data_IF_419211248495
#
_entry.id   IF_419211248495
#
_cell.length_a   1.000
_cell.length_b   1.000
_cell.length_c   1.000
_cell.angle_alpha   90.00
_cell.angle_beta   90.00
_cell.angle_gamma   90.00
#
_symmetry.space_group_name_H-M   'P 1'
#
loop_
_entity.id
_entity.type
_entity.pdbx_description
1 polymer ?
#
# COMPACT_ATOMS: atom_id res chain seq x y z
N UNK A 1 9.57 -10.70 -3.72
CA UNK A 1 9.12 -10.48 -4.72
C UNK A 1 8.90 -10.51 -5.73
N UNK A 2 7.73 -10.33 -6.53
CA UNK A 2 7.23 -10.87 -7.80
C UNK A 2 7.31 -9.28 -8.97
N UNK A 3 8.55 -9.45 -10.12
CA UNK A 3 9.00 -8.67 -11.03
C UNK A 3 9.10 -7.67 -10.52
N UNK A 4 9.28 -6.17 -10.63
CA UNK A 4 9.71 -4.63 -10.65
C UNK A 4 11.59 -4.85 -10.80
N UNK A 5 12.03 -5.51 -11.92
CA UNK A 5 13.36 -6.07 -11.96
C UNK A 5 14.10 -4.77 -12.40
N UNK A 6 13.64 -3.44 -13.16
CA UNK A 6 14.32 -2.30 -12.63
C UNK A 6 14.54 -1.70 -11.53
N UNK A 7 13.57 -1.78 -10.56
CA UNK A 7 13.39 -1.17 -9.30
C UNK A 7 14.52 -1.82 -8.29
N UNK A 8 14.33 -3.33 -8.48
CA UNK A 8 15.47 -4.01 -8.05
C UNK A 8 17.24 -3.97 -8.37
N UNK A 9 17.09 -3.91 -9.60
CA UNK A 9 18.53 -3.40 -10.06
C UNK A 9 18.82 -2.26 -9.52
N UNK A 10 18.11 -1.36 -9.23
CA UNK A 10 18.50 0.12 -8.74
C UNK A 10 18.85 0.04 -7.55
N UNK A 11 17.68 -0.37 -6.90
CA UNK A 11 18.12 -0.91 -5.11
C UNK A 11 19.29 -1.11 -4.57
N UNK A 12 19.51 -2.47 -5.77
CA UNK A 12 20.96 -3.19 -5.53
C UNK A 12 22.09 -2.83 -5.64
N UNK A 13 22.13 -1.86 -6.61
CA UNK A 13 23.31 -1.36 -6.95
C UNK A 13 23.44 -0.09 -5.94
N UNK A 14 22.22 0.64 -5.42
CA UNK A 14 22.62 1.65 -3.97
C UNK A 14 22.70 0.93 -2.74
N UNK A 15 22.55 -0.58 -2.53
CA UNK A 15 22.80 -1.03 -1.80
C UNK A 15 24.29 -1.21 -1.26
N UNK A 16 24.75 -1.41 -2.68
CA UNK A 16 26.27 -2.07 -2.96
C UNK A 16 27.15 -0.64 -2.72
N UNK A 17 26.76 0.38 -3.66
CA UNK A 17 27.34 1.57 -3.27
C UNK A 17 27.31 1.86 -2.18
N UNK A 18 26.38 1.94 -1.13
CA UNK A 18 26.72 2.73 0.37
C UNK A 18 27.67 1.73 1.33
N UNK A 19 27.45 0.22 0.59
CA UNK A 19 28.31 -0.88 1.52
C UNK A 19 30.04 -0.11 1.36
N UNK A 20 30.32 0.40 0.43
CA UNK A 20 31.36 0.39 -0.38
C UNK A 20 31.86 1.74 0.34
N UNK A 21 31.07 2.90 -0.39
CA UNK A 21 31.32 3.77 0.92
C UNK A 21 31.58 3.72 2.57
N UNK A 22 30.69 3.24 2.83
CA UNK A 22 31.04 2.44 4.28
C UNK A 22 32.41 1.87 4.74
N UNK A 23 32.45 1.24 3.82
CA UNK A 23 33.71 0.54 4.22
C UNK A 23 35.39 1.69 3.46
N UNK A 24 35.21 2.43 2.58
CA UNK A 24 36.44 3.21 2.13
C UNK A 24 36.63 4.29 3.68
N UNK A 25 35.42 4.99 4.13
CA UNK A 25 35.39 5.62 5.40
C UNK A 25 36.12 4.95 6.15
N UNK A 26 35.95 3.92 6.64
CA UNK A 26 36.16 2.99 8.12
C UNK A 26 37.60 2.72 7.86
N UNK A 27 38.18 2.74 6.90
CA UNK A 27 38.99 2.25 6.35
C UNK A 27 40.21 3.64 5.99
N UNK A 28 39.69 4.40 5.32
CA UNK A 28 41.01 5.48 4.36
C UNK A 28 40.45 6.89 5.37
N UNK A 29 39.56 6.87 6.26
CA UNK A 29 39.04 8.02 7.00
C UNK A 29 38.31 9.67 6.19
N UNK A 30 38.28 9.43 4.55
CA UNK A 30 38.30 10.06 3.51
C UNK A 30 37.35 10.49 3.22
N UNK A 31 35.65 9.23 3.11
CA UNK A 31 34.61 9.68 2.58
C UNK A 31 33.27 10.41 3.55
N UNK A 32 33.85 11.63 2.94
CA UNK A 32 31.81 12.24 3.07
C UNK A 32 31.08 11.23 3.17
N UNK A 33 29.65 10.98 3.95
CA UNK A 33 28.33 9.93 4.13
C UNK A 33 27.73 10.46 2.57
N UNK A 34 27.56 9.73 1.59
CA UNK A 34 26.70 10.27 0.72
C UNK A 34 25.11 10.09 0.92
N UNK A 35 24.53 11.29 0.49
CA UNK A 35 23.56 11.06 0.51
C UNK A 35 22.46 9.93 -0.27
N UNK A 36 21.45 9.10 1.11
CA UNK A 36 20.82 8.04 0.67
C UNK A 36 19.29 7.90 0.15
N UNK A 37 18.80 9.76 0.33
CA UNK A 37 18.01 9.57 -0.04
C UNK A 37 17.74 9.32 -1.71
N UNK A 38 16.22 8.95 -1.56
CA UNK A 38 15.85 8.43 -3.05
C UNK A 38 14.45 8.91 -3.44
N UNK A 39 13.98 8.74 -4.89
CA UNK A 39 12.63 8.54 -5.23
C UNK A 39 12.26 7.38 -6.29
N UNK A 40 11.07 7.39 -5.83
CA UNK A 40 10.40 6.00 -6.24
C UNK A 40 9.27 6.33 -7.04
N UNK A 41 9.24 6.48 -8.41
CA UNK A 41 8.42 6.86 -8.93
C UNK A 41 7.17 5.41 -9.57
N UNK A 42 5.82 5.53 -9.75
CA UNK A 42 5.25 4.82 -10.34
C UNK A 42 3.75 4.65 -10.73
N UNK A 43 3.03 3.92 -10.79
CA UNK A 43 1.54 4.14 -10.55
C UNK A 43 0.94 3.20 -9.53
N UNK A 44 -0.04 3.41 -9.18
CA UNK A 44 -0.69 2.71 -7.84
C UNK A 44 -0.47 1.80 -8.04
N UNK A 45 -0.55 1.33 -7.08
CA UNK A 45 0.02 -0.32 -6.31
C UNK A 45 0.82 -1.26 -6.87
N UNK A 46 2.48 -0.74 -7.66
CA UNK A 46 3.33 -1.13 -8.25
C UNK A 46 4.36 -1.36 -6.83
N UNK A 47 3.88 -1.68 -6.00
CA UNK A 47 4.18 -2.23 -4.42
C UNK A 47 5.68 -0.76 -3.88
N UNK A 48 5.45 0.07 -4.09
CA UNK A 48 6.50 1.12 -3.36
C UNK A 48 6.78 1.41 -2.12
N UNK A 49 5.66 1.38 -1.23
CA UNK A 49 5.83 1.57 0.28
C UNK A 49 6.17 -0.46 0.31
N UNK A 50 6.06 -1.28 -0.05
CA UNK A 50 6.64 -2.59 0.15
C UNK A 50 7.84 -2.87 -0.03
N UNK A 51 8.30 -2.33 -0.71
CA UNK A 51 9.96 -2.17 -1.26
C UNK A 51 10.38 -1.11 -0.29
N UNK A 52 10.10 -0.27 -0.13
CA UNK A 52 10.64 0.75 0.59
C UNK A 52 10.77 -0.02 1.95
N UNK A 53 9.78 -0.42 2.71
CA UNK A 53 10.02 -1.71 4.04
C UNK A 53 11.35 -2.80 4.03
N UNK A 54 11.12 -3.45 2.63
CA UNK A 54 12.22 -4.17 2.29
C UNK A 54 13.53 -3.94 2.47
N UNK A 55 13.70 -2.55 1.63
CA UNK A 55 14.70 -1.99 1.36
C UNK A 55 15.20 -1.25 2.95
N UNK A 56 14.23 -0.67 4.26
CA UNK A 56 14.77 0.05 5.28
C UNK A 56 15.23 -1.33 6.19
N UNK A 57 15.04 -2.94 5.97
CA UNK A 57 15.36 -3.87 6.84
C UNK A 57 16.76 -4.51 5.79
N UNK A 58 16.86 -4.57 4.97
CA UNK A 58 18.14 -4.68 4.34
C UNK A 58 19.11 -3.53 4.28
N UNK A 59 19.10 -1.95 4.70
CA UNK A 59 19.75 -1.25 5.10
C UNK A 59 20.35 -1.20 6.39
N UNK A 60 18.99 -1.56 7.18
CA UNK A 60 19.67 -2.17 8.95
C UNK A 60 20.44 -3.46 8.49
N UNK A 61 20.32 -4.66 7.92
CA UNK A 61 20.95 -5.97 8.13
C UNK A 61 22.61 -5.32 7.72
N UNK A 62 22.22 -4.75 6.98
CA UNK A 62 23.85 -4.37 6.32
C UNK A 62 24.73 -3.24 7.31
N UNK A 63 23.91 -2.58 7.96
CA UNK A 63 24.72 -1.90 9.46
C UNK A 63 24.86 -0.34 8.97
N UNK A 64 23.66 -0.45 7.62
CA UNK A 64 23.89 0.89 6.98
C UNK A 64 22.56 2.13 7.64
N UNK A 65 21.80 1.32 8.62
CA UNK A 65 21.10 2.26 9.11
C UNK A 65 20.92 1.22 10.42
N UNK A 66 20.94 2.60 11.84
CA UNK A 66 20.52 1.42 13.04
C UNK A 66 19.64 1.10 13.53
N UNK A 67 18.49 1.13 13.09
CA UNK A 67 16.91 0.84 13.35
C UNK A 67 16.50 0.08 12.11
N UNK A 68 16.44 1.20 10.65
CA UNK A 68 15.48 0.31 9.85
C UNK A 68 14.18 -0.32 9.77
N UNK A 69 13.57 0.97 10.76
CA UNK A 69 11.99 1.06 10.55
C UNK A 69 11.80 1.57 9.14
N UNK A 70 10.70 1.44 8.73
CA UNK A 70 9.97 2.13 7.77
C UNK A 70 8.62 3.49 8.43
N UNK A 71 8.50 4.33 8.60
CA UNK A 71 8.29 5.21 9.13
C UNK A 71 7.16 6.04 7.66
N UNK A 72 6.05 5.77 7.63
CA UNK A 72 4.88 6.57 6.10
C UNK A 72 4.36 7.07 7.04
N UNK A 73 4.50 8.61 5.96
CA UNK A 73 3.65 9.67 5.61
C UNK A 73 3.42 10.38 4.55
N UNK A 74 1.83 11.02 4.71
CA UNK A 74 1.14 11.74 4.10
C UNK A 74 1.10 13.29 4.37
N UNK A 75 0.82 14.14 3.13
CA UNK A 75 0.69 15.43 3.44
C UNK A 75 0.27 16.16 5.09
N UNK A 76 -0.94 15.32 5.37
CA UNK A 76 -1.84 15.47 7.26
C UNK A 76 -0.67 15.74 7.77
N UNK A 77 0.44 14.21 8.01
CA UNK A 77 1.28 14.32 8.79
C UNK A 77 2.40 15.18 8.80
N UNK A 78 2.77 16.10 8.28
CA UNK A 78 3.48 16.86 7.73
C UNK A 78 3.40 18.15 7.73
N UNK A 79 2.27 18.61 7.49
CA UNK A 79 1.44 20.02 7.54
C UNK A 79 0.69 20.17 8.54
N UNK A 80 1.57 21.35 9.11
CA UNK A 80 0.66 22.00 10.45
C UNK A 80 -0.41 22.57 10.12
N UNK A 81 -1.58 22.57 11.06
CA UNK A 81 -2.74 23.59 10.73
C UNK A 81 -2.22 25.35 10.92
N UNK A 82 -1.25 25.41 11.59
CA UNK A 82 -0.95 26.87 12.25
C UNK A 82 0.43 27.67 11.75
N UNK A 83 0.53 28.59 11.36
CA UNK A 83 1.86 29.28 11.17
C UNK A 83 3.13 29.10 11.72
N UNK A 84 4.19 28.13 11.39
CA UNK A 84 5.35 27.92 12.25
C UNK A 84 5.79 26.76 12.40
N UNK A 85 4.44 25.59 12.84
CA UNK A 85 3.67 24.40 13.08
C UNK A 85 4.37 23.15 12.26
N UNK A 86 4.78 24.04 10.93
CA UNK A 86 5.08 22.64 10.00
C UNK A 86 6.62 22.17 10.40
N UNK A 87 7.13 23.30 10.86
CA UNK A 87 8.83 23.12 10.81
C UNK A 87 8.72 22.35 11.94
N UNK A 88 8.20 22.50 12.75
CA UNK A 88 8.62 21.62 14.42
C UNK A 88 8.01 20.27 14.23
N UNK A 89 6.52 20.29 13.40
CA UNK A 89 6.30 18.47 12.99
C UNK A 89 7.02 18.23 12.19
N UNK A 90 8.22 18.36 11.25
CA UNK A 90 9.16 17.76 10.20
C UNK A 90 10.25 17.39 10.99
N UNK A 91 10.48 18.55 11.90
CA UNK A 91 11.82 18.18 13.07
C UNK A 91 11.22 16.80 14.04
N UNK A 92 10.14 17.10 14.55
CA UNK A 92 9.78 15.76 15.41
C UNK A 92 9.77 14.47 14.33
N UNK A 93 9.34 14.51 13.27
CA UNK A 93 9.43 13.58 12.28
C UNK A 93 10.48 12.93 12.26
N UNK A 94 11.73 13.58 12.12
CA UNK A 94 13.00 13.39 11.50
C UNK A 94 14.05 12.46 13.35
N UNK A 95 13.14 13.47 14.06
CA UNK A 95 13.88 12.24 15.51
C UNK A 95 12.89 11.20 15.45
N UNK A 96 12.34 10.96 15.17
CA UNK A 96 10.92 9.68 15.02
C UNK A 96 11.81 8.36 14.33
N UNK A 97 12.34 9.31 13.30
CA UNK A 97 13.00 8.32 12.40
C UNK A 97 14.26 8.33 12.12
N UNK A 98 14.72 8.52 13.20
CA UNK A 98 16.67 8.34 13.11
C UNK A 98 16.56 7.03 13.35
N UNK A 99 18.06 6.58 12.50
CA UNK A 99 18.13 5.42 12.29
C UNK A 99 17.35 4.35 11.26
N UNK A 100 16.36 5.34 10.42
CA UNK A 100 15.19 4.39 9.73
C UNK A 100 15.06 5.03 8.13
N UNK A 101 13.96 4.87 8.11
CA UNK A 101 13.37 5.08 6.34
C UNK A 101 12.26 6.22 6.85
N UNK A 102 12.35 7.58 6.35
CA UNK A 102 10.75 8.06 6.04
C UNK A 102 10.79 7.99 4.22
N UNK A 103 9.41 7.37 4.99
CA UNK A 103 8.48 7.21 3.21
C UNK A 103 7.46 8.40 3.43
N UNK A 104 7.58 9.26 2.23
CA UNK A 104 6.51 10.17 1.89
C UNK A 104 6.09 9.79 1.24
N UNK A 105 4.47 9.48 1.14
CA UNK A 105 3.47 8.98 -0.24
C UNK A 105 2.92 10.61 -0.97
N UNK A 106 2.83 10.11 -2.28
CA UNK A 106 2.17 11.42 -2.88
C UNK A 106 2.74 12.61 -2.50
N UNK A 107 3.84 12.76 -2.66
CA UNK A 107 4.78 13.87 -2.41
C UNK A 107 4.70 15.08 -2.84
N UNK A 108 4.40 15.31 -4.42
CA UNK A 108 3.90 15.98 -4.83
C UNK A 108 2.47 17.06 -4.12
N UNK A 109 1.87 16.23 -3.40
CA UNK A 109 0.87 16.78 -2.40
C UNK A 109 1.26 17.85 -1.38
N UNK A 110 2.50 17.52 -1.52
CA UNK A 110 3.51 18.79 -0.02
C UNK A 110 2.94 20.09 -0.93
N UNK A 111 3.46 20.25 -2.00
CA UNK A 111 3.44 21.18 -3.25
C UNK A 111 2.01 21.94 -3.28
N UNK A 112 0.90 22.73 -2.24
CA UNK A 112 -0.05 22.95 -2.68
C UNK A 112 -0.02 24.86 -3.72
N UNK A 113 -1.35 24.83 -4.62
CA UNK A 113 -1.75 26.16 -5.22
C UNK A 113 -1.78 27.14 -4.14
N UNK A 114 -1.87 27.07 -3.04
CA UNK A 114 -2.57 27.70 -2.18
C UNK A 114 -1.15 28.59 -1.08
N UNK A 115 -0.01 27.88 -1.66
CA UNK A 115 1.35 28.74 -1.00
C UNK A 115 2.22 28.21 -0.18
N UNK A 116 1.70 28.91 1.67
CA UNK A 116 2.79 29.36 2.37
C UNK A 116 3.55 28.03 3.28
N UNK A 117 2.37 26.96 3.80
CA UNK A 117 3.08 25.90 4.45
C UNK A 117 3.00 24.38 3.89
N UNK A 118 3.48 24.51 2.13
CA UNK A 118 4.01 23.39 1.96
C UNK A 118 5.51 23.81 1.25
N UNK A 119 5.71 25.24 1.34
CA UNK A 119 7.00 25.28 0.80
C UNK A 119 7.91 25.51 2.37
N UNK A 120 7.51 25.52 3.36
CA UNK A 120 7.80 25.23 4.55
C UNK A 120 8.27 24.36 5.27
N UNK A 121 7.59 22.63 4.44
CA UNK A 121 7.54 21.79 5.11
C UNK A 121 8.77 21.35 4.26
N UNK A 122 8.72 21.79 2.89
CA UNK A 122 9.90 21.23 1.70
C UNK A 122 11.62 21.71 1.95
N UNK A 123 10.96 23.51 3.01
CA UNK A 123 12.45 23.86 3.02
C UNK A 123 13.18 23.41 4.50
N UNK A 124 12.16 22.45 5.44
CA UNK A 124 12.75 21.95 6.54
C UNK A 124 13.28 20.73 6.37
N UNK A 125 12.45 20.21 5.56
CA UNK A 125 12.49 18.52 5.02
C UNK A 125 13.91 18.33 4.12
N UNK A 126 14.10 19.69 3.40
CA UNK A 126 15.74 19.71 3.02
C UNK A 126 16.54 20.16 3.67
N UNK A 127 16.15 20.58 4.67
CA UNK A 127 17.70 21.13 5.73
C UNK A 127 17.39 19.90 7.08
N UNK A 128 16.51 19.06 7.28
CA UNK A 128 17.01 17.94 7.94
C UNK A 128 17.33 16.59 6.97
N UNK A 129 17.03 17.01 5.68
CA UNK A 129 17.65 15.88 5.06
C UNK A 129 19.55 15.88 4.64
N UNK A 130 19.64 17.43 5.34
CA UNK A 130 21.42 17.43 4.98
C UNK A 130 21.72 17.13 6.77
N UNK A 131 21.24 17.45 7.54
CA UNK A 131 21.63 17.18 8.91
C UNK A 131 21.04 15.46 9.98
N UNK A 132 20.54 14.75 8.77
CA UNK A 132 20.47 13.55 9.15
C UNK A 132 20.58 12.47 8.09
N UNK A 133 21.63 13.02 7.51
CA UNK A 133 22.30 12.15 5.93
C UNK A 133 23.37 11.31 6.34
N UNK A 134 23.45 10.95 7.74
CA UNK A 134 24.04 9.41 7.67
C UNK A 134 23.29 8.24 8.56
N UNK A 135 22.12 8.50 9.02
CA UNK A 135 21.20 7.77 10.10
C UNK A 135 20.12 7.83 9.80
N UNK A 136 19.40 8.43 8.41
CA UNK A 136 17.99 8.33 7.91
C UNK A 136 18.30 8.95 6.58
N UNK A 137 17.34 8.16 5.59
CA UNK A 137 17.06 7.72 4.73
C UNK A 137 15.50 8.15 4.01
N UNK A 138 15.06 9.36 3.32
CA UNK A 138 14.15 10.23 2.68
C UNK A 138 13.75 9.22 1.51
N UNK A 139 12.65 8.63 1.07
CA UNK A 139 12.12 8.24 0.36
C UNK A 139 10.70 9.11 -0.63
N UNK A 140 10.67 9.52 -1.30
CA UNK A 140 9.43 10.67 -1.92
C UNK A 140 8.97 9.42 -2.93
N UNK A 141 7.62 9.46 -2.74
CA UNK A 141 7.35 8.57 -4.01
C UNK A 141 5.67 9.22 -4.16
N UNK A 142 5.80 8.92 -5.89
CA UNK A 142 4.33 9.12 -6.45
C UNK A 142 4.26 8.93 -7.43
N UNK A 143 3.75 9.27 -8.29
CA UNK A 143 3.27 9.31 -9.93
C UNK A 143 4.61 9.88 -10.47
N UNK A 144 4.71 9.28 -11.59
CA UNK A 144 6.11 9.50 -12.69
C UNK A 144 5.69 11.34 -12.45
N UNK A 145 4.86 12.16 -13.64
CA UNK A 145 4.86 12.70 -14.35
C UNK A 145 4.89 13.95 -12.87
N UNK A 146 3.92 13.97 -11.97
CA UNK A 146 3.52 14.84 -10.94
C UNK A 146 5.15 15.13 -9.81
N UNK A 147 5.66 13.63 -10.06
CA UNK A 147 7.37 13.61 -9.08
C UNK A 147 8.23 14.65 -10.16
N UNK A 148 8.05 14.39 -11.02
CA UNK A 148 9.14 15.08 -12.05
C UNK A 148 8.70 16.80 -11.89
N UNK A 149 7.46 16.80 -12.12
CA UNK A 149 7.47 18.59 -11.59
C UNK A 149 7.55 18.97 -10.12
N UNK A 150 6.96 18.20 -9.83
CA UNK A 150 7.44 18.23 -7.89
C UNK A 150 9.05 18.19 -8.06
N UNK A 151 9.92 17.79 -8.37
CA UNK A 151 11.46 18.18 -8.37
C UNK A 151 12.11 19.06 -9.22
N UNK A 152 11.50 19.37 -10.45
CA UNK A 152 11.81 20.59 -11.29
C UNK A 152 11.71 21.92 -10.19
N UNK A 153 10.67 21.81 -9.36
CA UNK A 153 10.19 23.22 -8.40
C UNK A 153 11.21 23.35 -7.13
N UNK A 154 11.34 21.87 -6.83
CA UNK A 154 12.24 21.94 -5.38
C UNK A 154 14.05 21.49 -6.34
N UNK A 155 14.92 21.97 -6.47
CA UNK A 155 16.09 22.08 -7.00
C UNK A 155 16.82 21.54 -5.64
N UNK A 156 16.90 22.32 -4.41
CA UNK A 156 17.26 21.85 -3.49
C UNK A 156 16.97 19.87 -2.62
N UNK A 157 15.57 20.05 -3.08
CA UNK A 157 15.34 18.27 -3.41
C UNK A 157 16.04 17.31 -4.27
N UNK A 158 16.18 17.89 -5.00
CA UNK A 158 17.27 16.89 -6.45
C UNK A 158 17.92 16.82 -6.38
N UNK A 159 18.83 18.15 -5.28
CA UNK A 159 20.65 17.84 -5.67
C UNK A 159 20.84 16.84 -4.67
N UNK A 160 19.72 16.17 -3.71
CA UNK A 160 20.06 15.82 -2.38
C UNK A 160 19.51 14.38 -2.66
N UNK A 161 19.03 13.66 -3.59
CA UNK A 161 18.43 12.14 -4.30
C UNK A 161 19.29 11.68 -4.73
N UNK A 162 19.99 10.98 -4.48
CA UNK A 162 21.08 10.14 -5.17
C UNK A 162 20.64 9.01 -5.99
N UNK A 163 18.95 8.57 -5.81
CA UNK A 163 18.73 7.54 -6.75
C UNK A 163 17.01 7.81 -7.48
N UNK A 164 17.20 7.12 -8.44
CA UNK A 164 15.89 7.38 -9.01
C UNK A 164 15.19 5.74 -9.36
N UNK A 165 14.24 5.19 -8.35
CA UNK A 165 13.83 4.04 -8.87
C UNK A 165 12.43 4.01 -9.57
N UNK A 166 12.65 3.96 -10.54
CA UNK A 166 11.12 3.28 -11.57
C UNK A 166 10.49 2.06 -11.45
N UNK A 167 9.18 2.76 -10.61
CA UNK A 167 8.14 1.76 -10.84
C UNK A 167 7.57 0.89 -11.92
N UNK A 168 7.65 0.56 -12.83
CA UNK A 168 6.97 -0.42 -14.19
C UNK A 168 5.93 -1.04 -13.58
N UNK A 169 4.64 -0.69 -14.35
CA UNK A 169 3.67 -1.55 -14.42
C UNK A 169 3.51 -2.98 -14.50
N UNK A 170 2.43 -4.26 -13.50
CA UNK A 170 3.23 -5.30 -13.67
C UNK A 170 2.71 -6.06 -15.14
N UNK A 171 3.68 -6.67 -15.42
CA UNK A 171 2.94 -8.19 -16.39
C UNK A 171 1.90 -8.76 -16.25
N UNK A 172 1.39 -9.13 -17.23
CA UNK A 172 -0.26 -10.25 -16.55
C UNK A 172 0.11 -11.56 -15.98
N UNK A 173 1.54 -12.36 -16.33
CA UNK A 173 1.94 -13.36 -15.73
C UNK A 173 2.50 -12.61 -14.01
N UNK A 174 3.15 -11.61 -13.71
CA UNK A 174 3.24 -11.28 -12.56
C UNK A 174 2.00 -10.79 -11.57
N UNK A 175 0.96 -10.27 -12.45
CA UNK A 175 -0.52 -9.83 -12.21
C UNK A 175 -1.07 -11.39 -11.43
N UNK A 176 -0.92 -12.11 -12.43
CA UNK A 176 -1.69 -13.90 -11.61
C UNK A 176 -1.20 -14.11 -10.63
N UNK A 177 0.98 -14.03 -10.19
CA UNK A 177 1.72 -14.43 -9.84
C UNK A 177 0.81 -13.68 -8.11
N UNK A 178 0.99 -12.47 -8.21
CA UNK A 178 0.14 -11.58 -7.06
C UNK A 178 -0.51 -11.87 -6.32
N UNK A 179 -1.92 -12.51 -7.53
CA UNK A 179 -3.43 -12.28 -6.97
C UNK A 179 -2.69 -14.30 -6.26
N UNK A 180 -2.74 -15.38 -7.09
CA UNK A 180 -2.39 -16.27 -5.83
C UNK A 180 -0.91 -16.52 -4.78
N UNK A 181 -0.16 -15.03 -4.69
CA UNK A 181 0.00 -14.96 -3.33
C UNK A 181 -1.30 -14.28 -2.63
N UNK A 182 -1.90 -13.60 -2.87
CA UNK A 182 -2.94 -13.15 -1.89
C UNK A 182 -3.84 -13.90 -1.29
N UNK A 183 -4.37 -14.92 -2.88
CA UNK A 183 -4.84 -15.91 -2.12
C UNK A 183 -4.58 -16.91 -1.29
N UNK A 184 -3.67 -17.67 -1.56
CA UNK A 184 -2.97 -18.46 -0.78
C UNK A 184 -2.26 -17.71 0.91
N UNK A 185 -2.31 -16.51 1.31
CA UNK A 185 -2.00 -15.85 2.16
C UNK A 185 -3.64 -16.00 3.25
N UNK A 186 -4.49 -16.07 2.25
CA UNK A 186 -5.95 -16.03 2.81
C UNK A 186 -6.47 -17.29 3.23
N UNK A 187 -5.80 -18.44 2.65
CA UNK A 187 -5.90 -20.24 2.70
C UNK A 187 -6.68 -19.89 1.77
N UNK A 188 -6.77 -19.74 0.34
CA UNK A 188 -7.75 -19.71 -0.99
C UNK A 188 -6.58 -20.39 -2.06
N UNK A 189 -7.01 -21.01 -2.97
CA UNK A 189 -5.82 -21.17 -4.26
C UNK A 189 -6.78 -20.86 -5.69
N UNK A 190 -6.52 -20.69 -6.55
CA UNK A 190 -7.20 -20.54 -8.03
C UNK A 190 -6.92 -22.24 -8.60
N UNK A 191 -8.17 -22.23 -9.42
CA UNK A 191 -7.83 -23.33 -9.99
C UNK A 191 -7.32 -23.27 -11.41
N UNK A 192 -6.58 -24.12 -12.48
CA UNK A 192 -5.94 -23.46 -13.54
C UNK A 192 -6.82 -22.87 -14.37
N UNK A 193 -8.29 -23.34 -14.60
CA UNK A 193 -9.10 -22.49 -15.63
C UNK A 193 -9.28 -21.06 -14.95
N UNK A 194 -9.22 -21.24 -13.47
CA UNK A 194 -9.57 -19.86 -12.84
C UNK A 194 -8.38 -18.77 -13.27
N UNK A 195 -7.14 -19.34 -13.57
CA UNK A 195 -6.24 -18.79 -13.67
C UNK A 195 -5.73 -17.89 -14.87
N UNK A 196 -6.21 -19.17 -15.96
CA UNK A 196 -6.58 -18.40 -17.42
C UNK A 196 -7.18 -17.31 -17.52
N UNK A 197 -8.26 -17.73 -16.95
CA UNK A 197 -9.19 -16.54 -17.02
C UNK A 197 -8.80 -15.45 -16.23
N UNK A 198 -8.12 -14.96 -14.85
CA UNK A 198 -7.23 -14.26 -14.74
C UNK A 198 -6.11 -13.23 -15.48
N UNK A 199 -5.93 -14.26 -16.14
CA UNK A 199 -4.89 -13.77 -17.20
C UNK A 199 -5.18 -13.35 -18.37
N UNK A 200 -6.66 -13.33 -18.60
CA UNK A 200 -7.05 -12.70 -19.62
C UNK A 200 -8.08 -11.52 -19.16
N UNK A 201 -8.42 -11.36 -18.25
CA UNK A 201 -8.93 -10.43 -17.13
C UNK A 201 -7.86 -9.34 -16.89
N UNK A 202 -6.70 -9.91 -16.91
CA UNK A 202 -5.62 -9.14 -16.50
C UNK A 202 -4.89 -8.43 -17.58
N UNK A 203 -5.06 -9.02 -18.70
CA UNK A 203 -4.47 -8.78 -19.82
C UNK A 203 -5.60 -7.26 -21.04
N UNK A 204 -6.77 -6.97 -19.75
CA UNK A 204 -7.70 -6.37 -20.46
C UNK A 204 -7.83 -5.39 -19.70
N UNK A 205 -7.57 -5.59 -18.57
CA UNK A 205 -7.32 -4.48 -17.49
C UNK A 205 -6.17 -3.43 -17.48
N UNK A 206 -5.01 -3.96 -17.99
CA UNK A 206 -3.83 -3.15 -18.20
C UNK A 206 -3.87 -2.36 -19.51
N UNK A 207 -4.85 -2.19 -20.11
CA UNK A 207 -4.75 -1.18 -21.22
C UNK A 207 -5.58 -0.09 -20.61
N UNK A 208 -6.29 -0.06 -19.91
CA UNK A 208 -6.57 1.30 -18.53
C UNK A 208 -5.88 2.24 -18.60
N UNK A 209 -5.56 3.16 -18.76
CA UNK A 209 -4.35 4.75 -18.10
C UNK A 209 -4.60 4.57 -16.74
N UNK A 210 -5.79 4.42 -15.82
CA UNK A 210 -5.91 4.35 -14.03
C UNK A 210 -5.70 2.53 -13.79
N UNK A 211 -4.77 2.16 -14.44
CA UNK A 211 -4.77 0.36 -13.94
C UNK A 211 -4.10 0.43 -12.50
N UNK A 212 -4.94 -0.09 -11.37
CA UNK A 212 -4.35 -0.11 -10.27
C UNK A 212 -3.26 -1.44 -9.86
N UNK A 213 -2.97 -1.74 -10.98
CA UNK A 213 -1.55 -2.97 -10.74
C UNK A 213 -2.03 -4.06 -9.21
N UNK A 214 -1.29 -4.26 -8.44
CA UNK A 214 -1.40 -5.19 -7.14
C UNK A 214 -3.07 -4.70 -6.56
N UNK A 215 -3.26 -3.15 -6.61
CA UNK A 215 -4.44 -3.11 -6.15
C UNK A 215 -5.67 -3.70 -6.64
N UNK A 216 -5.80 -3.77 -7.85
CA UNK A 216 -6.48 -4.25 -8.76
C UNK A 216 -6.62 -6.03 -9.04
N UNK A 217 -5.36 -6.39 -9.00
CA UNK A 217 -5.46 -7.52 -8.29
C UNK A 217 -5.98 -8.45 -6.83
N UNK A 218 -5.57 -7.45 -5.89
CA UNK A 218 -6.42 -7.60 -4.55
C UNK A 218 -7.51 -7.51 -4.82
N UNK A 219 -8.33 -6.79 -5.51
CA UNK A 219 -9.89 -6.41 -5.62
C UNK A 219 -10.54 -7.93 -6.16
N UNK A 220 -9.56 -8.27 -7.39
CA UNK A 220 -10.28 -9.38 -8.40
C UNK A 220 -10.06 -10.56 -6.83
N UNK A 221 -9.21 -10.90 -6.25
CA UNK A 221 -9.25 -12.02 -5.24
C UNK A 221 -10.39 -11.94 -4.41
N UNK A 222 -10.60 -10.68 -3.13
CA UNK A 222 -11.66 -10.57 -2.87
C UNK A 222 -13.32 -10.36 -3.24
N UNK A 223 -12.81 -10.02 -4.19
CA UNK A 223 -14.46 -10.62 -5.25
C UNK A 223 -14.99 -12.10 -5.35
N UNK A 224 -13.76 -12.35 -5.87
CA UNK A 224 -13.79 -14.02 -6.25
C UNK A 224 -13.79 -14.66 -4.61
N UNK A 225 -13.67 -14.49 -3.87
CA UNK A 225 -13.77 -15.01 -2.27
C UNK A 225 -15.21 -14.73 -2.17
N UNK A 226 -15.68 -13.52 -2.06
CA UNK A 226 -17.29 -13.31 -2.31
C UNK A 226 -18.27 -14.13 -2.99
N UNK A 227 -17.73 -14.44 -4.42
CA UNK A 227 -18.25 -15.24 -5.30
C UNK A 227 -18.53 -16.58 -5.06
N UNK A 228 -17.56 -17.07 -4.24
CA UNK A 228 -17.18 -18.61 -4.05
C UNK A 228 -17.94 -18.73 -2.47
N UNK A 229 -18.30 -17.91 -2.12
CA UNK A 229 -18.87 -17.66 -0.45
C UNK A 229 -20.68 -17.71 -0.99
N UNK A 230 -20.81 -17.03 -1.64
CA UNK A 230 -22.03 -16.98 -2.74
C UNK A 230 -22.69 -18.25 -3.36
N UNK A 231 -21.79 -18.74 -3.64
CA UNK A 231 -21.69 -20.04 -4.56
C UNK A 231 -22.36 -21.27 -3.21
N UNK A 232 -21.00 -21.56 -2.32
CA UNK A 232 -21.32 -22.50 -1.48
C UNK A 232 -22.46 -22.08 -0.83
N UNK A 233 -22.93 -21.04 -0.40
CA UNK A 233 -24.59 -20.83 0.25
C UNK A 233 -25.51 -21.22 -0.55
N UNK A 234 -25.64 -21.73 -1.74
CA UNK A 234 -26.60 -22.41 -2.44
C UNK A 234 -26.80 -23.88 -1.94
N UNK A 235 -25.58 -24.50 -1.39
CA UNK A 235 -25.15 -25.55 -0.95
C UNK A 235 -25.83 -26.12 0.20
N UNK A 236 -26.10 -27.49 0.48
CA UNK A 236 -26.41 -27.82 1.64
C UNK A 236 -25.10 -27.82 2.49
N UNK A 237 -24.81 -27.55 4.05
CA UNK A 237 -23.24 -27.31 4.44
C UNK A 237 -23.12 -29.07 4.55
N UNK A 238 -23.64 -29.99 4.62
CA UNK A 238 -22.71 -31.62 4.34
C UNK A 238 -22.51 -31.58 3.09
N UNK A 239 -22.82 -30.92 1.94
CA UNK A 239 -22.21 -31.23 0.84
C UNK A 239 -20.63 -30.27 0.31
N UNK A 240 -20.51 -29.61 1.40
CA UNK A 240 -19.69 -28.12 1.05
C UNK A 240 -18.15 -29.32 2.06
N UNK A 241 -17.39 -29.37 1.02
CA UNK A 241 -16.36 -30.17 1.39
C UNK A 241 -15.09 -28.95 1.39
N UNK A 242 -14.36 -29.28 2.10
CA UNK A 242 -13.26 -28.92 2.71
C UNK A 242 -12.09 -28.07 1.22
N UNK A 243 -12.44 -29.03 0.50
CA UNK A 243 -11.44 -28.33 -0.99
C UNK A 243 -12.26 -27.44 -1.67
N UNK A 244 -13.72 -27.04 -1.65
CA UNK A 244 -14.69 -26.45 -2.10
C UNK A 244 -14.32 -24.66 -1.30
N UNK A 245 -14.25 -25.35 0.28
CA UNK A 245 -13.73 -23.87 0.54
C UNK A 245 -12.29 -22.94 0.27
N UNK A 246 -11.50 -24.01 -0.07
CA UNK A 246 -10.29 -23.34 -0.58
C UNK A 246 -10.22 -23.16 -1.71
N UNK A 247 -10.93 -23.23 -2.81
CA UNK A 247 -10.56 -23.59 -4.33
C UNK A 247 -11.64 -22.37 -4.64
N UNK A 248 -10.92 -21.16 -5.46
CA UNK A 248 -11.66 -20.20 -6.34
C UNK A 248 -11.64 -20.91 -7.69
N UNK A 249 -12.95 -20.75 -8.38
CA UNK A 249 -13.22 -21.57 -9.63
C UNK A 249 -12.91 -20.39 -10.64
N UNK A 250 -12.89 -20.92 -11.82
CA UNK A 250 -13.20 -19.37 -13.07
C UNK A 250 -14.82 -19.01 -12.86
N UNK A 251 -15.87 -19.35 -12.40
CA UNK A 251 -17.09 -18.98 -12.02
C UNK A 251 -16.78 -17.83 -11.20
N UNK A 252 -15.81 -17.90 -9.79
CA UNK A 252 -15.78 -17.10 -9.16
C UNK A 252 -15.21 -15.92 -9.67
N UNK A 253 -14.02 -15.83 -11.18
CA UNK A 253 -13.63 -14.84 -11.41
C UNK A 253 -14.02 -13.64 -12.46
N UNK A 254 -14.30 -12.56 -11.60
CA UNK A 254 -14.82 -11.80 -12.91
C UNK A 254 -14.14 -10.50 -12.84
N UNK A 255 -13.83 -9.86 -13.98
CA UNK A 255 -13.48 -8.62 -14.56
C UNK A 255 -14.40 -7.73 -13.19
N UNK A 256 -13.45 -6.42 -12.90
CA UNK A 256 -13.98 -5.44 -12.48
C UNK A 256 -13.96 -4.26 -13.55
N UNK A 257 -15.09 -3.90 -13.35
CA UNK A 257 -15.35 -2.54 -13.91
C UNK A 257 -14.60 -1.45 -13.39
N UNK A 258 -13.79 -0.38 -13.92
CA UNK A 258 -13.36 0.72 -12.58
C UNK A 258 -14.54 0.99 -11.90
N UNK A 259 -14.93 1.42 -10.82
CA UNK A 259 -15.68 1.77 -9.54
C UNK A 259 -17.04 1.23 -9.19
N UNK A 260 -17.33 0.93 -10.44
CA UNK A 260 -19.55 1.09 -10.11
C UNK A 260 -19.98 -0.17 -11.35
N UNK A 261 -19.70 -1.09 -10.76
CA UNK A 261 -20.77 -2.38 -10.31
C UNK A 261 -21.52 -2.10 -8.93
N UNK A 262 -22.27 -1.13 -8.66
CA UNK A 262 -22.99 -0.89 -7.61
C UNK A 262 -23.63 -2.46 -7.32
N UNK A 263 -23.73 -3.25 -6.36
CA UNK A 263 -24.45 -4.19 -6.22
C UNK A 263 -25.69 -3.76 -6.14
N UNK A 264 -26.46 -3.61 -7.63
CA UNK A 264 -27.71 -3.54 -7.95
C UNK A 264 -28.32 -4.98 -8.24
N UNK A 265 -27.88 -6.11 -6.75
CA UNK A 265 -28.82 -6.93 -6.12
C UNK A 265 -29.72 -6.07 -5.06
N UNK A 266 -30.80 -5.57 -5.98
CA UNK A 266 -32.29 -5.55 -5.38
C UNK A 266 -31.98 -6.14 -4.02
N UNK A 267 -32.47 -5.38 -2.89
CA UNK A 267 -31.83 -5.46 -1.67
C UNK A 267 -32.80 -7.28 -1.39
N UNK A 268 -32.53 -8.07 -1.65
CA UNK A 268 -33.04 -9.40 -1.31
C UNK A 268 -32.97 -9.12 0.56
N UNK A 269 -33.92 -8.87 0.74
CA UNK A 269 -34.60 -8.80 2.55
C UNK A 269 -33.50 -10.16 2.53
N UNK A 270 -32.32 -9.87 3.64
CA UNK A 270 -32.18 -10.57 4.70
C UNK A 270 -33.21 -10.88 5.86
N UNK A 271 -33.32 -11.93 6.12
CA UNK A 271 -35.10 -12.12 6.69
C UNK A 271 -33.93 -12.27 8.06
N UNK A 272 -34.02 -11.21 8.84
CA UNK A 272 -34.01 -10.87 9.95
C UNK A 272 -36.24 -10.81 9.92
N UNK A 273 -36.75 -12.06 10.45
CA UNK A 273 -37.87 -12.43 10.73
C UNK A 273 -38.05 -11.02 11.51
N UNK A 274 -39.35 -10.55 10.53
CA UNK A 274 -40.34 -9.14 11.03
C UNK A 274 -41.06 -9.66 11.81
N UNK A 275 -40.90 -10.14 13.57
CA UNK A 275 -42.19 -10.67 13.76
C UNK A 275 -43.29 -9.51 13.90
N UNK A 276 -44.45 -10.68 13.22
CA UNK A 276 -45.62 -9.89 12.61
C UNK A 276 -45.92 -9.98 14.12
N UNK A 277 -47.03 -8.62 13.87
CA UNK A 277 -48.30 -8.11 14.70
C UNK A 277 -48.43 -8.82 15.93
N UNK A 278 -48.68 -10.18 15.55
CA UNK A 278 -49.43 -11.05 16.62
C UNK A 278 -48.61 -11.67 17.66
N UNK A 279 -47.68 -12.07 17.10
CA UNK A 279 -46.20 -12.48 18.36
C UNK A 279 -46.01 -11.40 19.29
N UNK A 280 -46.67 -10.30 19.27
CA UNK A 280 -45.75 -9.33 20.43
C UNK A 280 -47.26 -9.54 21.07
N UNK A 281 -47.86 -9.99 21.38
CA UNK A 281 -48.80 -10.10 22.46
C UNK A 281 -48.70 -11.34 23.58
N UNK A 282 -47.78 -12.11 23.19
CA UNK A 282 -47.69 -13.36 23.74
C UNK A 282 -46.87 -13.09 25.16
N UNK A 283 -45.58 -12.38 24.65
CA UNK A 283 -45.18 -11.31 25.79
C UNK A 283 -45.46 -10.55 26.98
N UNK A 284 -46.26 -9.93 26.22
CA UNK A 284 -46.32 -8.90 27.36
C UNK A 284 -47.63 -9.49 28.03
N UNK A 285 -48.98 -10.56 28.39
CA UNK A 285 -49.22 -11.28 29.09
C UNK A 285 -48.08 -12.37 30.12
N UNK A 286 -47.01 -12.43 29.87
CA UNK A 286 -46.40 -13.14 31.12
C UNK A 286 -45.44 -11.95 32.08
N UNK A 287 -45.81 -10.53 31.55
CA UNK A 287 -45.41 -10.14 32.58
C UNK A 287 -46.35 -9.22 33.74
N UNK A 288 -47.75 -9.30 33.44
CA UNK A 288 -48.35 -8.66 34.26
C UNK A 288 -49.15 -9.85 35.40
N UNK A 289 -49.16 -11.19 35.28
CA UNK A 289 -49.24 -12.17 35.97
C UNK A 289 -47.72 -12.37 37.31
N UNK A 290 -46.69 -11.27 37.22
CA UNK A 290 -45.76 -11.78 38.26
C UNK A 290 -45.59 -10.25 39.12
N UNK A 291 -46.75 -9.19 38.99
CA UNK A 291 -46.63 -8.24 39.34
C UNK A 291 -47.88 -8.14 40.45
N UNK A 292 -48.71 -9.20 40.61
CA UNK A 292 -49.93 -9.42 41.46
C UNK A 292 -49.80 -10.49 42.26
N UNK A 293 -48.95 -11.32 42.54
CA UNK A 293 -48.36 -11.92 43.30
C UNK A 293 -47.16 -11.39 44.31
N UNK A 294 -46.32 -10.33 44.91
CA UNK A 294 -45.84 -9.94 45.55
C UNK A 294 -46.12 -8.77 46.43
#
# INVERSE_FOLDING_TARGET
MIGLKNAKEVIETAVNYYKMRKLFRDEQGYAESPSMHMVFTGNPGTAKTSVARLFAGIMRDNGLLSVGKLFELGRSDIVGKYVGWTADIVKKKFREARGSVLFIDEAYSLVDSSGSFGDEAINTIVQEMENAREDTVVIFAGYPKEMEEFLKKNPGLRSRIAFHVPFDDYGTQELVSIAELIAKKRGSLFSDEAKEKLASVFDVARRSPDFGNGRYARNIVERAEMRRANRLAKLRLEEITRRDMQILTADDVCATQNGAEQFNAAPRRIGFCTWSADERNIYDTSLKTKQESA
#
